data_IF_185364460004
#
_entry.id   IF_185364460004
#
_cell.length_a   1.000
_cell.length_b   1.000
_cell.length_c   1.000
_cell.angle_alpha   90.00
_cell.angle_beta   90.00
_cell.angle_gamma   90.00
#
_symmetry.space_group_name_H-M   'P 1'
#
loop_
_entity.id
_entity.type
_entity.pdbx_description
1 polymer ?
#
# COMPACT_ATOMS: atom_id res chain seq x y z
N UNK A 1 -9.77 -4.75 -21.69
CA UNK A 1 -8.69 -5.41 -20.51
C UNK A 1 -8.71 -4.38 -19.34
N UNK A 2 -8.90 -5.64 -18.51
CA UNK A 2 -8.73 -4.64 -17.00
C UNK A 2 -7.44 -4.27 -16.50
N UNK A 3 -7.33 -2.59 -16.77
CA UNK A 3 -5.87 -2.61 -16.04
C UNK A 3 -5.66 -3.02 -14.32
N UNK A 4 -4.34 -3.61 -14.39
CA UNK A 4 -3.48 -3.68 -13.18
C UNK A 4 -4.91 -4.64 -12.70
N UNK A 5 -4.94 -5.72 -13.32
CA UNK A 5 -5.88 -6.77 -13.14
C UNK A 5 -5.76 -8.25 -11.76
N UNK A 6 -4.70 -7.64 -11.30
CA UNK A 6 -3.76 -8.31 -10.62
C UNK A 6 -4.18 -8.30 -9.26
N UNK A 7 -3.93 -9.18 -8.16
CA UNK A 7 -4.86 -9.04 -6.85
C UNK A 7 -3.92 -8.06 -6.14
N UNK A 8 -4.59 -6.78 -5.19
CA UNK A 8 -3.49 -5.54 -5.04
C UNK A 8 -2.53 -5.80 -3.72
N UNK A 9 -2.81 -6.87 -2.56
CA UNK A 9 -2.30 -7.04 -1.56
C UNK A 9 -1.61 -8.51 -1.42
N UNK A 10 -0.23 -8.78 -2.11
CA UNK A 10 0.66 -10.24 -2.05
C UNK A 10 1.02 -10.34 -0.89
N UNK A 11 1.29 -9.45 0.46
CA UNK A 11 1.53 -9.45 1.16
C UNK A 11 0.26 -9.56 2.45
N UNK A 12 -0.90 -10.04 2.17
CA UNK A 12 -1.98 -10.10 2.89
C UNK A 12 -3.08 -11.00 1.95
N UNK A 13 -3.13 -11.97 1.18
CA UNK A 13 -3.49 -12.42 -0.04
C UNK A 13 -4.87 -13.02 0.52
N UNK A 14 -5.96 -12.42 -0.14
CA UNK A 14 -7.92 -12.78 -0.01
C UNK A 14 -7.91 -13.09 -1.71
N UNK A 15 -7.09 -13.12 -2.58
CA UNK A 15 -7.25 -13.55 -3.76
C UNK A 15 -8.38 -14.65 -4.08
N UNK A 16 -8.62 -15.21 -3.26
CA UNK A 16 -9.15 -15.98 -3.45
C UNK A 16 -10.64 -15.78 -3.56
N UNK A 17 -11.32 -14.84 -3.04
CA UNK A 17 -12.53 -14.32 -2.52
C UNK A 17 -12.41 -12.51 -2.92
N UNK A 18 -12.15 -12.52 -4.25
CA UNK A 18 -12.59 -11.24 -4.70
C UNK A 18 -12.81 -10.75 -5.84
N UNK A 19 -13.00 -9.46 -6.03
CA UNK A 19 -13.85 -8.49 -7.68
C UNK A 19 -12.64 -7.34 -7.82
N UNK A 20 -12.42 -7.21 -9.04
CA UNK A 20 -11.86 -6.05 -9.49
C UNK A 20 -12.54 -4.95 -10.23
N UNK A 21 -12.36 -3.56 -9.66
CA UNK A 21 -13.21 -2.54 -9.92
C UNK A 21 -12.73 -2.02 -10.57
N UNK A 22 -11.45 -2.29 -11.13
CA UNK A 22 -10.67 -1.25 -12.21
C UNK A 22 -11.51 -1.11 -13.63
N UNK A 23 -10.83 -0.37 -14.75
CA UNK A 23 -11.45 -0.19 -15.97
C UNK A 23 -12.09 1.12 -16.11
N UNK A 24 -13.22 0.88 -16.69
CA UNK A 24 -13.81 2.20 -16.96
C UNK A 24 -14.82 2.57 -15.91
N UNK A 25 -15.17 3.89 -15.60
CA UNK A 25 -15.77 4.58 -14.64
C UNK A 25 -16.60 5.89 -15.18
N UNK A 26 -17.76 6.23 -15.02
CA UNK A 26 -18.24 7.48 -15.49
C UNK A 26 -17.25 8.28 -14.35
N UNK A 27 -17.40 9.83 -15.08
CA UNK A 27 -16.64 10.65 -14.66
C UNK A 27 -17.52 12.16 -14.89
N UNK A 28 -17.11 13.01 -13.81
CA UNK A 28 -17.64 14.16 -14.03
C UNK A 28 -16.68 15.38 -12.98
N UNK A 29 -17.06 16.63 -13.86
CA UNK A 29 -16.17 17.79 -12.70
C UNK A 29 -17.63 18.03 -11.73
N UNK A 30 -17.18 18.87 -10.49
CA UNK A 30 -18.07 18.86 -9.90
C UNK A 30 -19.17 19.94 -10.38
N UNK A 31 -18.31 21.16 -10.99
CA UNK A 31 -18.88 21.85 -12.12
C UNK A 31 -19.64 21.18 -13.40
N UNK A 32 -20.18 19.99 -13.24
CA UNK A 32 -20.78 19.56 -14.39
C UNK A 32 -21.87 18.96 -14.01
N UNK A 33 -23.03 18.62 -14.34
CA UNK A 33 -24.22 17.94 -13.73
C UNK A 33 -24.24 17.01 -14.68
N UNK A 34 -23.76 16.82 -15.57
CA UNK A 34 -23.81 15.06 -16.34
C UNK A 34 -22.58 14.32 -16.18
N UNK A 35 -22.91 12.90 -16.51
CA UNK A 35 -21.85 12.03 -16.59
C UNK A 35 -21.64 11.44 -18.01
N UNK A 36 -20.95 12.78 -18.68
CA UNK A 36 -20.81 12.90 -19.85
C UNK A 36 -18.99 12.09 -20.39
N UNK A 37 -18.28 11.83 -19.40
CA UNK A 37 -17.15 11.65 -19.14
C UNK A 37 -16.79 10.42 -19.05
N UNK A 38 -15.89 9.48 -19.19
CA UNK A 38 -15.34 8.34 -18.84
C UNK A 38 -13.51 8.12 -18.14
N UNK A 39 -13.72 7.93 -17.21
CA UNK A 39 -12.31 7.55 -16.50
C UNK A 39 -11.99 6.28 -16.33
N UNK A 40 -10.30 5.95 -16.82
CA UNK A 40 -9.79 4.76 -16.90
C UNK A 40 -9.36 4.54 -14.95
N UNK A 41 -10.37 4.08 -14.47
CA UNK A 41 -9.31 3.27 -12.78
C UNK A 41 -8.17 2.45 -12.91
N UNK A 42 -7.21 2.42 -12.73
CA UNK A 42 -6.78 3.38 -11.66
C UNK A 42 -5.65 4.30 -11.74
N UNK A 43 -5.87 5.18 -12.94
CA UNK A 43 -5.07 6.15 -13.29
C UNK A 43 -5.45 7.52 -12.99
N UNK A 44 -5.08 8.53 -12.28
CA UNK A 44 -5.14 10.03 -11.64
C UNK A 44 -5.84 10.75 -12.71
N UNK A 45 -6.35 11.91 -13.01
CA UNK A 45 -7.03 12.11 -13.87
C UNK A 45 -6.36 13.12 -14.74
N UNK A 46 -5.09 13.64 -14.51
CA UNK A 46 -4.02 13.93 -15.05
C UNK A 46 -3.25 13.50 -15.61
N UNK A 47 -3.33 12.34 -15.70
CA UNK A 47 -3.08 11.56 -16.80
C UNK A 47 -3.55 10.79 -18.13
N UNK A 48 -2.58 10.69 -19.49
CA UNK A 48 -3.31 10.23 -20.54
C UNK A 48 -3.94 9.02 -20.44
N UNK A 49 -3.24 7.68 -19.58
CA UNK A 49 -3.81 6.82 -19.49
C UNK A 49 -5.44 6.85 -18.34
N UNK A 50 -5.53 8.13 -18.32
CA UNK A 50 -6.85 8.37 -17.46
C UNK A 50 -8.32 8.40 -18.51
N UNK A 51 -8.01 9.32 -19.65
CA UNK A 51 -8.71 9.20 -20.63
C UNK A 51 -9.04 11.15 -20.28
N UNK A 52 -9.08 11.33 -19.02
CA UNK A 52 -9.32 12.75 -18.26
C UNK A 52 -8.31 13.92 -19.00
N UNK A 53 -6.83 13.61 -18.81
CA UNK A 53 -5.92 15.03 -18.49
C UNK A 53 -6.20 16.11 -17.76
N UNK A 54 -6.96 16.18 -16.93
CA UNK A 54 -7.88 17.18 -15.90
C UNK A 54 -6.82 17.59 -15.16
N UNK A 55 -6.27 18.85 -15.48
CA UNK A 55 -5.42 19.37 -14.61
C UNK A 55 -5.66 20.39 -13.57
N UNK A 56 -5.65 20.54 -12.27
CA UNK A 56 -5.87 21.76 -11.50
C UNK A 56 -7.30 21.46 -11.09
N UNK A 57 -8.04 19.84 -11.00
CA UNK A 57 -9.49 19.87 -10.55
C UNK A 57 -9.71 19.77 -9.59
N UNK A 58 -10.11 20.70 -8.26
CA UNK A 58 -10.03 20.57 -7.42
C UNK A 58 -11.46 19.19 -6.23
N UNK A 59 -11.88 19.11 -7.33
CA UNK A 59 -13.45 18.21 -6.63
C UNK A 59 -13.75 17.52 -7.95
N UNK A 60 -14.41 16.35 -7.90
CA UNK A 60 -14.68 15.07 -8.88
C UNK A 60 -15.22 14.05 -8.27
N UNK A 61 -16.07 13.72 -9.28
CA UNK A 61 -17.08 12.83 -9.15
C UNK A 61 -16.85 11.46 -10.13
N UNK A 62 -16.89 10.23 -9.33
CA UNK A 62 -16.55 9.15 -10.06
C UNK A 62 -17.77 8.42 -9.59
N UNK A 63 -18.83 7.40 -10.70
CA UNK A 63 -19.81 6.47 -10.56
C UNK A 63 -19.62 4.81 -11.58
N UNK A 64 -19.68 3.80 -10.68
CA UNK A 64 -19.78 2.89 -11.47
C UNK A 64 -20.52 2.06 -11.22
N UNK A 65 -20.91 0.85 -11.95
CA UNK A 65 -21.75 -0.09 -11.53
C UNK A 65 -21.08 -1.56 -11.02
N UNK A 66 -21.47 -2.13 -10.77
CA UNK A 66 -20.65 -3.67 -10.44
C UNK A 66 -22.18 -4.60 -9.80
N UNK A 67 -21.53 -5.57 -10.01
CA UNK A 67 -22.06 -6.83 -8.90
C UNK A 67 -21.96 -7.91 -8.47
N UNK A 68 -22.19 -7.96 -7.44
CA UNK A 68 -21.80 -8.82 -5.90
C UNK A 68 -21.88 -10.68 -7.20
N UNK A 69 -20.50 -11.35 -7.03
CA UNK A 69 -20.60 -13.15 -6.88
C UNK A 69 -21.52 -13.33 -6.31
N UNK A 70 -22.70 -14.46 -6.80
CA UNK A 70 -23.75 -15.07 -6.45
C UNK A 70 -23.71 -15.87 -5.19
N UNK A 71 -22.06 -16.80 -5.51
CA UNK A 71 -21.31 -17.11 -4.22
C UNK A 71 -21.10 -17.00 -3.14
N UNK A 72 -20.71 -15.33 -3.13
CA UNK A 72 -20.45 -14.82 -1.54
C UNK A 72 -21.83 -14.69 -0.76
N UNK A 73 -20.92 -15.56 0.18
CA UNK A 73 -22.27 -15.79 1.23
C UNK A 73 -22.17 -14.78 2.78
N UNK A 74 -21.01 -13.97 2.85
CA UNK A 74 -20.03 -13.55 4.18
C UNK A 74 -20.46 -11.98 3.78
N UNK A 75 -19.76 -11.16 4.43
CA UNK A 75 -19.71 -9.43 4.65
C UNK A 75 -18.66 -9.33 3.13
N UNK A 76 -19.21 -8.76 2.35
CA UNK A 76 -19.19 -7.83 1.34
C UNK A 76 -18.02 -6.43 1.30
N UNK A 77 -16.72 -6.26 1.28
CA UNK A 77 -15.89 -5.42 1.64
C UNK A 77 -15.28 -4.59 -0.07
N UNK A 78 -15.33 -3.47 0.27
CA UNK A 78 -14.95 -2.35 -0.89
C UNK A 78 -14.01 -1.30 -0.43
N UNK A 79 -12.69 -1.79 -1.15
CA UNK A 79 -11.43 -1.25 -0.87
C UNK A 79 -11.08 -0.34 -1.92
N UNK A 80 -10.02 0.37 -1.38
CA UNK A 80 -9.40 1.68 -2.53
C UNK A 80 -8.30 1.39 -2.26
N UNK A 81 -7.06 1.00 -3.21
CA UNK A 81 -5.51 0.96 -2.12
C UNK A 81 -5.20 2.46 -2.17
N UNK A 82 -5.66 3.82 -2.86
CA UNK A 82 -5.41 5.05 -2.29
C UNK A 82 -6.19 5.97 -3.71
N UNK A 83 -6.44 6.80 -2.90
CA UNK A 83 -7.14 8.04 -3.33
C UNK A 83 -6.51 9.48 -3.09
N UNK A 84 -6.31 10.07 -3.96
CA UNK A 84 -5.65 11.51 -3.76
C UNK A 84 -6.69 12.60 -4.01
N UNK A 85 -6.62 13.46 -3.26
CA UNK A 85 -6.65 13.53 -1.21
C UNK A 85 -8.04 12.56 -0.40
N UNK A 86 -8.71 13.59 -0.71
CA UNK A 86 -9.87 12.89 0.37
C UNK A 86 -11.03 12.36 -0.51
N UNK A 87 -11.98 11.11 -0.32
CA UNK A 87 -12.81 10.37 -0.65
C UNK A 87 -13.92 10.66 0.18
N UNK A 88 -15.24 10.80 -0.45
CA UNK A 88 -16.16 10.19 0.65
C UNK A 88 -17.18 8.92 -0.60
N UNK A 89 -17.33 7.96 0.32
CA UNK A 89 -17.93 7.02 -0.66
C UNK A 89 -19.32 6.56 -0.40
N UNK A 90 -20.49 6.17 -1.86
CA UNK A 90 -21.52 5.69 -1.74
C UNK A 90 -22.03 4.66 -2.20
N UNK A 91 -22.39 3.76 -1.86
CA UNK A 91 -23.01 2.66 -1.93
C UNK A 91 -24.52 2.55 -1.87
N UNK A 92 -25.09 2.47 -3.40
CA UNK A 92 -27.08 2.90 -3.46
C UNK A 92 -27.43 4.20 -2.88
N UNK A 93 -26.80 5.08 -2.80
CA UNK A 93 -27.11 6.34 -1.98
C UNK A 93 -26.59 6.46 -0.54
N UNK A 94 -26.07 5.41 0.10
CA UNK A 94 -25.86 5.15 1.21
C UNK A 94 -24.52 5.67 1.49
N UNK A 95 -24.10 6.37 2.40
CA UNK A 95 -22.68 7.21 2.69
C UNK A 95 -21.90 5.71 3.28
N UNK A 96 -20.62 5.26 2.72
CA UNK A 96 -20.14 4.09 3.77
C UNK A 96 -18.82 4.53 4.06
N UNK A 97 -18.32 5.22 3.64
CA UNK A 97 -17.29 5.81 3.86
C UNK A 97 -16.44 7.21 3.52
N UNK A 98 -15.79 7.48 4.38
CA UNK A 98 -14.55 8.33 4.16
C UNK A 98 -13.32 8.20 4.66
N UNK A 99 -12.12 8.80 3.85
CA UNK A 99 -11.31 8.68 3.85
C UNK A 99 -9.77 9.95 3.39
N UNK A 100 -9.49 10.67 4.30
CA UNK A 100 -8.16 11.42 4.07
C UNK A 100 -6.75 11.00 3.97
N UNK A 101 -6.08 11.10 2.95
CA UNK A 101 -4.39 10.66 2.58
C UNK A 101 -4.29 10.18 1.28
N UNK A 102 -3.63 10.77 0.96
CA UNK A 102 -3.35 10.39 -0.41
C UNK A 102 -2.52 9.16 -1.26
N UNK A 103 -2.39 8.63 0.38
CA UNK A 103 -0.64 7.20 0.05
C UNK A 103 -1.68 5.55 0.82
N UNK A 104 -2.48 5.84 1.30
CA UNK A 104 -2.62 5.03 2.69
C UNK A 104 -4.07 3.91 1.90
N UNK A 105 -4.28 2.97 2.16
CA UNK A 105 -5.31 2.19 1.76
C UNK A 105 -6.67 2.25 2.88
N UNK A 106 -8.00 2.17 2.04
CA UNK A 106 -9.42 2.23 2.91
C UNK A 106 -9.88 1.30 2.58
N UNK A 107 -10.68 0.75 3.70
CA UNK A 107 -12.05 0.11 3.05
C UNK A 107 -13.24 0.38 4.09
N UNK A 108 -14.19 -0.55 3.02
CA UNK A 108 -15.96 -0.02 3.67
C UNK A 108 -16.71 -1.13 3.61
N UNK A 109 -16.97 -2.33 4.37
CA UNK A 109 -18.02 -2.93 4.59
C UNK A 109 -19.15 -2.63 4.10
N UNK A 110 -19.71 -3.02 3.24
CA UNK A 110 -20.73 -2.21 1.73
C UNK A 110 -21.69 -3.32 2.45
N UNK A 111 -21.59 -4.49 2.85
CA UNK A 111 -23.11 -5.42 3.27
C UNK A 111 -24.38 -4.75 3.58
N UNK A 112 -24.58 -4.19 4.08
CA UNK A 112 -25.76 -3.43 4.93
C UNK A 112 -26.38 -2.35 4.25
N UNK A 113 -25.76 -2.22 2.89
CA UNK A 113 -26.01 -0.76 1.86
C UNK A 113 -26.27 -1.86 0.40
N UNK A 114 -26.01 -2.69 0.16
CA UNK A 114 -26.10 -3.62 -1.19
C UNK A 114 -27.98 -4.04 -0.87
N UNK A 115 -28.39 -4.44 -2.54
CA UNK A 115 -29.95 -4.18 -2.81
C UNK A 115 -29.85 -5.84 -3.54
N UNK A 116 -30.89 -5.87 -4.30
CA UNK A 116 -30.74 -7.05 -5.28
C UNK A 116 -30.50 -6.56 -6.42
N UNK A 117 -29.70 -7.50 -7.15
CA UNK A 117 -28.89 -7.15 -8.45
C UNK A 117 -27.97 -6.63 -9.03
N UNK A 118 -28.07 -5.89 -9.35
CA UNK A 118 -27.00 -4.40 -9.98
C UNK A 118 -26.81 -3.69 -9.15
N UNK A 119 -25.71 -3.31 -8.53
CA UNK A 119 -25.08 -2.27 -7.70
C UNK A 119 -24.61 -1.16 -7.99
N UNK A 120 -24.73 0.03 -7.27
CA UNK A 120 -23.92 1.60 -7.67
C UNK A 120 -23.29 2.30 -6.38
N UNK A 121 -21.84 2.22 -6.61
CA UNK A 121 -20.90 3.09 -6.42
C UNK A 121 -20.81 4.21 -6.53
N UNK A 122 -20.52 5.36 -5.88
CA UNK A 122 -19.92 6.81 -6.25
C UNK A 122 -19.25 7.66 -5.26
N UNK A 123 -18.53 7.64 -5.85
CA UNK A 123 -17.15 8.38 -5.05
C UNK A 123 -16.61 10.18 -5.00
N UNK A 124 -17.04 10.46 -4.32
CA UNK A 124 -16.55 12.12 -4.39
C UNK A 124 -15.17 12.33 -4.46
N UNK A 125 -14.47 12.52 -4.77
CA UNK A 125 -13.37 13.27 -4.81
C UNK A 125 -12.33 14.46 -4.49
N UNK A 126 -12.20 15.10 -3.69
CA UNK A 126 -11.78 16.18 -3.45
C UNK A 126 -10.07 16.42 -3.75
N UNK A 127 -9.19 16.66 -3.89
CA UNK A 127 -8.06 16.91 -4.46
C UNK A 127 -7.60 18.52 -4.01
N UNK A 128 -7.20 19.32 -3.78
CA UNK A 128 -7.07 20.67 -3.37
C UNK A 128 -6.23 21.23 -3.90
N UNK A 129 -5.40 22.03 -4.91
CA UNK A 129 -4.79 22.65 -5.51
C UNK A 129 -3.28 23.15 -4.61
N UNK A 130 -3.53 23.55 -3.42
CA UNK A 130 -2.29 23.55 -2.06
C UNK A 130 -2.74 22.59 -1.87
N UNK A 131 -1.53 22.11 -1.95
CA UNK A 131 -1.11 20.42 -1.21
C UNK A 131 0.09 20.92 -0.25
N UNK A 132 0.54 21.63 0.42
CA UNK A 132 1.87 22.23 1.28
C UNK A 132 1.37 21.62 2.51
N UNK A 133 0.28 21.91 3.05
CA UNK A 133 0.32 20.78 4.25
C UNK A 133 -0.16 19.30 4.05
N UNK A 134 0.04 19.08 2.92
CA UNK A 134 -0.65 17.43 2.49
C UNK A 134 0.61 16.39 2.46
N UNK A 135 0.59 15.63 2.84
CA UNK A 135 1.81 14.70 2.32
C UNK A 135 1.46 13.92 0.67
N UNK A 136 1.66 15.05 0.18
CA UNK A 136 2.07 14.66 -1.44
C UNK A 136 3.19 14.26 -2.04
N UNK A 137 4.28 14.14 -1.04
CA UNK A 137 5.87 13.80 -1.75
C UNK A 137 6.20 14.79 -3.09
N UNK A 138 6.96 14.35 -4.11
CA UNK A 138 7.88 15.89 -4.99
C UNK A 138 6.63 16.24 -5.77
N UNK A 139 5.33 15.73 -5.47
CA UNK A 139 4.16 16.35 -6.56
C UNK A 139 4.09 17.94 -6.75
N UNK A 140 3.90 18.56 -7.40
CA UNK A 140 3.87 20.12 -7.89
C UNK A 140 2.35 20.67 -6.78
N UNK A 141 2.81 21.44 -6.40
CA UNK A 141 1.64 22.05 -5.23
C UNK A 141 1.17 23.64 -6.18
N UNK A 142 -0.12 24.39 -5.92
CA UNK A 142 -0.02 25.32 -6.26
C UNK A 142 -0.46 26.39 -5.21
N UNK A 143 0.12 26.97 -4.44
CA UNK A 143 1.61 28.10 -5.26
C UNK A 143 2.80 27.01 -5.31
N UNK A 144 3.31 27.37 -6.50
CA UNK A 144 4.67 26.61 -6.56
C UNK A 144 5.73 27.30 -5.85
N UNK A 145 6.01 27.25 -4.29
CA UNK A 145 6.60 27.81 -3.71
C UNK A 145 7.21 26.52 -2.61
N UNK A 146 7.32 25.22 -2.46
CA UNK A 146 7.59 24.42 -1.90
C UNK A 146 8.87 23.34 -2.97
N UNK A 147 9.41 22.57 -2.11
CA UNK A 147 10.97 21.68 -3.12
C UNK A 147 11.58 22.74 -4.10
N UNK A 148 11.55 23.38 -3.69
CA UNK A 148 12.20 24.69 -4.81
C UNK A 148 11.53 24.85 -6.44
N UNK A 149 10.64 24.89 -6.18
CA UNK A 149 10.09 24.14 -7.58
C UNK A 149 10.45 23.10 -8.46
N UNK A 150 11.29 22.26 -7.69
CA UNK A 150 11.69 20.64 -8.79
C UNK A 150 10.47 19.91 -8.16
N UNK A 151 9.22 19.79 -8.82
CA UNK A 151 8.20 19.07 -8.44
C UNK A 151 7.89 18.44 -9.76
N UNK A 152 7.32 17.53 -9.66
CA UNK A 152 6.44 16.41 -10.93
C UNK A 152 5.26 16.67 -11.47
N UNK A 153 4.04 16.15 -11.75
CA UNK A 153 3.15 16.14 -12.49
C UNK A 153 2.61 15.95 -11.20
N UNK A 154 1.51 16.56 -10.49
CA UNK A 154 0.14 16.42 -9.68
C UNK A 154 -0.53 14.99 -10.18
N UNK A 155 -0.70 13.81 -9.01
CA UNK A 155 -1.90 13.13 -9.15
C UNK A 155 -3.12 13.51 -8.12
N UNK A 156 -3.95 13.11 -8.85
CA UNK A 156 -5.03 13.26 -7.97
C UNK A 156 -6.25 12.32 -8.65
N UNK A 157 -7.21 11.94 -7.89
CA UNK A 157 -8.03 11.01 -7.86
C UNK A 157 -8.01 9.50 -7.52
N UNK A 158 -8.64 8.49 -7.91
CA UNK A 158 -8.28 7.12 -7.62
C UNK A 158 -6.71 6.58 -8.41
N UNK A 159 -6.00 6.46 -7.98
CA UNK A 159 -4.54 5.92 -8.52
C UNK A 159 -4.12 4.74 -8.50
N UNK A 160 -4.73 4.07 -7.10
CA UNK A 160 -4.47 2.18 -6.88
C UNK A 160 -5.69 2.00 -7.40
N UNK A 161 -5.57 0.93 -7.11
CA UNK A 161 -6.73 -0.23 -7.45
C UNK A 161 -8.11 -0.19 -6.49
N UNK A 162 -9.02 -0.46 -6.85
CA UNK A 162 -10.47 -0.53 -6.40
C UNK A 162 -10.79 -1.65 -6.62
N UNK A 163 -11.29 -2.75 -5.75
CA UNK A 163 -11.79 -4.06 -5.37
C UNK A 163 -13.11 -4.33 -4.04
N UNK A 164 -13.20 -5.40 -4.42
CA UNK A 164 -14.22 -6.17 -3.45
C UNK A 164 -13.84 -6.95 -3.30
N UNK A 165 -13.85 -7.69 -2.12
CA UNK A 165 -13.49 -8.67 -1.24
C UNK A 165 -15.08 -9.26 -0.33
N UNK A 166 -15.21 -10.31 -0.29
CA UNK A 166 -15.79 -11.45 0.53
C UNK A 166 -15.34 -11.92 2.06
N UNK A 167 -15.76 -11.66 2.96
CA UNK A 167 -15.26 -12.76 3.83
C UNK A 167 -16.07 -12.90 5.07
N UNK A 168 -15.76 -13.68 5.99
CA UNK A 168 -17.08 -13.89 7.27
C UNK A 168 -16.85 -12.51 7.92
N UNK A 169 -17.98 -12.51 8.85
CA UNK A 169 -17.68 -11.46 9.99
C UNK A 169 -16.57 -11.61 10.94
N UNK A 170 -16.19 -12.55 11.57
CA UNK A 170 -15.06 -13.30 12.09
C UNK A 170 -14.23 -13.39 10.85
N UNK A 171 -12.93 -12.74 11.07
CA UNK A 171 -11.97 -12.62 10.23
C UNK A 171 -10.65 -12.10 10.52
N UNK A 172 -9.20 -11.92 9.78
CA UNK A 172 -8.13 -11.33 10.08
C UNK A 172 -8.12 -9.86 9.49
N UNK A 173 -7.40 -9.01 10.59
CA UNK A 173 -7.75 -7.59 10.26
C UNK A 173 -6.09 -7.55 10.12
N UNK A 174 -4.98 -8.24 10.55
CA UNK A 174 -3.51 -7.93 10.10
C UNK A 174 -2.84 -9.48 10.76
N UNK A 175 -1.59 -9.57 9.41
CA UNK A 175 -1.02 -11.06 9.76
C UNK A 175 0.47 -10.26 10.15
N UNK A 176 1.26 -10.16 10.88
CA UNK A 176 2.33 -9.32 11.10
C UNK A 176 3.22 -11.32 10.84
N UNK A 177 4.38 -11.49 10.13
CA UNK A 177 5.26 -11.93 10.32
C UNK A 177 6.94 -11.13 9.91
N UNK A 178 7.76 -12.05 11.29
CA UNK A 178 8.45 -11.58 11.63
C UNK A 178 9.98 -12.77 11.47
N UNK A 179 10.97 -12.45 10.95
CA UNK A 179 12.00 -13.95 11.48
C UNK A 179 12.66 -13.66 13.40
N UNK A 180 12.61 -15.02 13.51
CA UNK A 180 13.26 -14.85 15.17
C UNK A 180 14.45 -14.38 15.19
N UNK A 181 14.96 -14.08 16.15
CA UNK A 181 16.71 -13.24 16.33
C UNK A 181 17.49 -14.18 15.52
N UNK A 182 17.12 -15.69 15.57
CA UNK A 182 18.21 -16.72 15.71
C UNK A 182 17.97 -17.42 13.94
N UNK A 183 16.56 -16.50 13.32
CA UNK A 183 16.56 -16.71 11.79
C UNK A 183 16.53 -18.70 11.89
N UNK A 184 15.71 -18.97 12.84
CA UNK A 184 15.65 -20.30 12.58
C UNK A 184 13.82 -20.62 13.27
N UNK A 185 12.66 -19.63 13.00
CA UNK A 185 11.48 -19.29 13.10
C UNK A 185 11.05 -18.22 12.01
N UNK A 186 9.34 -18.52 11.93
CA UNK A 186 8.88 -17.17 11.43
C UNK A 186 7.86 -17.18 13.28
N UNK A 187 8.03 -15.67 13.62
CA UNK A 187 7.32 -15.14 14.70
C UNK A 187 5.78 -14.42 14.24
N UNK A 188 4.45 -15.04 14.80
CA UNK A 188 3.45 -14.72 14.13
C UNK A 188 2.70 -13.78 14.95
N UNK A 189 2.52 -12.27 14.93
CA UNK A 189 1.34 -11.71 15.58
C UNK A 189 -0.21 -11.68 14.53
N UNK A 190 -1.33 -12.02 14.72
CA UNK A 190 -2.22 -11.67 13.81
C UNK A 190 -3.21 -11.06 15.16
N UNK A 191 -3.77 -10.26 14.08
CA UNK A 191 -5.05 -9.67 14.76
C UNK A 191 -6.44 -10.03 13.89
N UNK A 192 -7.50 -10.22 14.92
CA UNK A 192 -8.41 -10.65 14.10
C UNK A 192 -10.48 -9.62 14.55
N UNK A 193 -10.85 -9.38 14.00
CA UNK A 193 -12.49 -9.25 14.65
C UNK A 193 -13.05 -10.25 15.00
N UNK A 194 -13.72 -10.36 15.92
CA UNK A 194 -14.30 -11.84 16.54
C UNK A 194 -12.93 -12.81 16.89
N UNK A 195 -13.20 -14.12 17.24
CA UNK A 195 -12.20 -14.84 17.93
C UNK A 195 -12.52 -16.28 17.69
N UNK A 196 -11.91 -17.36 17.30
CA UNK A 196 -12.07 -18.65 16.62
C UNK A 196 -10.66 -19.14 16.61
N UNK A 197 -10.12 -20.51 16.03
CA UNK A 197 -9.08 -20.93 16.28
C UNK A 197 -8.48 -20.18 15.01
N UNK A 198 -7.40 -20.14 14.88
CA UNK A 198 -6.33 -19.98 14.33
C UNK A 198 -5.16 -20.51 13.90
N UNK A 199 -5.37 -21.74 12.64
CA UNK A 199 -4.31 -22.40 11.99
C UNK A 199 -3.39 -21.94 10.80
N UNK A 200 -1.77 -21.94 11.07
CA UNK A 200 -0.97 -21.04 10.76
C UNK A 200 -0.07 -22.42 10.20
N UNK A 201 -0.31 -22.56 9.13
CA UNK A 201 0.65 -23.67 7.97
C UNK A 201 1.95 -22.97 7.20
N UNK A 202 3.16 -23.18 7.18
CA UNK A 202 3.96 -22.99 6.47
C UNK A 202 4.14 -23.94 5.77
N UNK A 203 4.36 -23.09 4.28
CA UNK A 203 3.98 -23.87 2.84
C UNK A 203 5.15 -25.12 2.56
N UNK A 204 5.88 -24.22 2.79
CA UNK A 204 7.38 -25.03 2.63
C UNK A 204 8.13 -26.13 3.61
N UNK A 205 7.49 -26.23 4.30
CA UNK A 205 7.66 -27.14 5.31
C UNK A 205 6.28 -28.23 5.53
N UNK A 206 5.11 -27.67 5.24
CA UNK A 206 3.91 -28.50 5.08
C UNK A 206 3.74 -28.58 7.05
N UNK A 207 4.32 -27.61 7.67
CA UNK A 207 4.29 -27.41 9.16
C UNK A 207 3.04 -27.35 9.34
N UNK A 208 1.87 -27.38 10.49
CA UNK A 208 1.00 -26.64 11.51
C UNK A 208 1.44 -26.22 12.38
N UNK A 209 0.84 -25.24 13.01
CA UNK A 209 0.75 -25.38 14.25
C UNK A 209 -1.17 -24.19 14.23
N UNK A 210 -1.29 -24.67 15.63
CA UNK A 210 -3.00 -23.73 16.09
C UNK A 210 -2.53 -23.01 16.99
N UNK A 211 -3.88 -22.10 17.34
CA UNK A 211 -3.99 -21.48 18.40
C UNK A 211 -5.43 -20.74 18.75
N UNK A 212 -5.60 -20.51 19.88
CA UNK A 212 -6.85 -19.96 19.89
C UNK A 212 -6.53 -18.46 19.68
N UNK A 213 -7.35 -17.75 19.33
CA UNK A 213 -7.70 -15.97 19.47
C UNK A 213 -9.08 -15.41 20.19
N UNK A 214 -8.87 -15.44 21.41
CA UNK A 214 -9.59 -14.93 22.75
C UNK A 214 -10.17 -13.33 22.42
N UNK A 215 -8.78 -12.74 22.56
CA UNK A 215 -9.20 -10.93 22.76
C UNK A 215 -8.98 -10.44 21.60
N UNK A 216 -9.29 -10.87 20.06
CA UNK A 216 -8.82 -10.36 18.92
C UNK A 216 -7.20 -10.72 18.08
N UNK A 217 -6.21 -10.84 19.37
CA UNK A 217 -5.11 -11.55 19.04
C UNK A 217 -4.72 -12.24 19.08
N UNK A 218 -3.65 -12.90 18.21
CA UNK A 218 -2.92 -14.23 18.61
C UNK A 218 -1.63 -14.32 18.37
N UNK A 219 -1.02 -14.47 19.25
CA UNK A 219 0.74 -15.09 18.50
C UNK A 219 0.87 -16.05 18.51
N UNK A 220 1.74 -16.29 17.59
CA UNK A 220 2.46 -17.99 17.59
C UNK A 220 3.81 -18.36 17.37
N UNK A 221 4.56 -18.94 17.35
CA UNK A 221 6.18 -19.36 16.87
C UNK A 221 6.24 -20.42 15.87
N UNK A 222 6.68 -20.87 14.76
CA UNK A 222 6.44 -21.34 13.41
C UNK A 222 7.74 -21.65 13.00
N UNK A 223 8.94 -22.68 13.63
CA UNK A 223 9.70 -23.36 13.88
C UNK A 223 10.66 -23.81 12.56
N UNK A 224 11.24 -23.53 12.29
CA UNK A 224 11.81 -23.66 10.53
C UNK A 224 13.08 -24.70 10.59
N UNK A 225 12.99 -25.82 10.55
CA UNK A 225 14.11 -26.77 10.47
C UNK A 225 15.16 -26.76 9.16
N UNK A 226 16.25 -26.15 9.56
CA UNK A 226 16.95 -25.84 8.66
C UNK A 226 16.79 -24.91 7.15
N UNK A 227 17.03 -23.68 7.85
CA UNK A 227 16.17 -22.35 7.74
C UNK A 227 17.54 -22.05 6.33
N UNK A 228 16.45 -21.36 5.35
CA UNK A 228 17.10 -21.00 3.80
C UNK A 228 16.79 -19.71 3.98
N UNK A 229 17.89 -18.93 4.36
CA UNK A 229 18.02 -17.34 4.52
C UNK A 229 17.52 -16.56 3.00
N UNK A 230 16.96 -15.50 3.51
CA UNK A 230 16.85 -14.42 1.90
C UNK A 230 17.79 -13.83 2.33
N UNK A 231 18.15 -13.77 0.78
CA UNK A 231 19.44 -12.58 0.07
C UNK A 231 19.07 -11.91 -1.12
N UNK A 232 19.64 -11.07 -1.76
CA UNK A 232 19.89 -10.57 -3.29
C UNK A 232 20.14 -11.71 -3.84
N UNK A 233 21.23 -12.82 -3.75
CA UNK A 233 21.28 -14.01 -4.33
C UNK A 233 20.49 -15.52 -3.96
N UNK A 234 19.69 -15.10 -2.85
CA UNK A 234 18.89 -16.35 -2.76
C UNK A 234 17.50 -15.92 -1.90
N UNK A 235 17.16 -15.03 -2.74
CA UNK A 235 15.67 -14.64 -2.57
C UNK A 235 14.57 -15.45 -1.61
N UNK A 236 14.57 -16.58 -1.04
CA UNK A 236 13.88 -17.29 -0.47
C UNK A 236 12.69 -16.98 0.81
N UNK A 237 11.61 -17.36 0.12
CA UNK A 237 10.31 -16.86 0.84
C UNK A 237 9.47 -17.89 1.70
N UNK A 238 9.39 -17.58 3.02
CA UNK A 238 8.49 -18.74 3.71
C UNK A 238 6.56 -17.83 3.34
N UNK A 239 5.89 -18.94 2.96
CA UNK A 239 4.44 -18.84 2.96
C UNK A 239 3.48 -19.26 4.01
N UNK A 240 3.11 -18.44 5.00
CA UNK A 240 1.94 -18.47 5.79
C UNK A 240 0.63 -18.79 5.42
N UNK A 241 0.29 -19.47 5.33
CA UNK A 241 -1.53 -19.86 5.07
C UNK A 241 -2.29 -19.59 6.37
N UNK A 242 -3.00 -18.84 6.96
CA UNK A 242 -3.59 -18.38 7.98
C UNK A 242 -5.13 -18.47 7.63
N UNK A 243 -5.89 -19.61 8.75
CA UNK A 243 -6.51 -19.76 8.82
C UNK A 243 -7.40 -19.56 9.79
N UNK A 244 -8.61 -18.67 9.80
CA UNK A 244 -9.09 -18.50 10.75
C UNK A 244 -10.53 -19.11 11.03
N UNK A 245 -10.98 -20.37 11.42
CA UNK A 245 -11.88 -21.70 12.08
C UNK A 245 -12.89 -20.73 13.29
N UNK A 246 -14.11 -20.48 12.22
CA UNK A 246 -15.32 -19.67 13.70
C UNK A 246 -16.50 -20.39 13.45
N UNK A 247 -17.46 -19.62 14.09
CA UNK A 247 -18.83 -20.27 13.99
C UNK A 247 -19.54 -19.70 12.14
N UNK A 248 -19.24 -18.74 12.16
CA UNK A 248 -19.55 -18.29 10.72
C UNK A 248 -18.91 -18.22 9.56
N UNK A 249 -17.69 -19.22 9.53
CA UNK A 249 -16.95 -19.56 8.64
C UNK A 249 -15.57 -19.96 8.68
N UNK A 250 -14.95 -19.71 7.55
CA UNK A 250 -13.32 -19.67 7.71
C UNK A 250 -12.80 -18.27 6.66
N UNK A 251 -12.25 -17.49 7.04
CA UNK A 251 -11.52 -16.75 6.78
C UNK A 251 -10.14 -17.61 6.44
N UNK A 252 -9.28 -16.81 4.84
CA UNK A 252 -8.09 -17.69 4.49
C UNK A 252 -7.54 -15.99 3.76
N UNK A 253 -6.39 -16.73 4.86
CA UNK A 253 -5.14 -15.19 4.43
C UNK A 253 -3.82 -15.67 4.15
N UNK A 254 -3.04 -15.37 3.22
CA UNK A 254 -2.06 -15.84 2.73
C UNK A 254 -0.80 -15.07 2.76
N UNK A 255 0.23 -14.71 3.62
CA UNK A 255 1.12 -14.08 3.77
C UNK A 255 2.58 -13.89 3.56
N UNK A 256 3.49 -13.94 3.75
CA UNK A 256 4.91 -14.51 3.44
C UNK A 256 5.60 -13.52 4.32
N UNK A 257 7.32 -14.05 4.57
CA UNK A 257 8.15 -13.18 4.61
C UNK A 257 9.45 -14.01 4.70
N UNK A 258 10.68 -13.58 4.41
CA UNK A 258 12.11 -14.06 4.39
C UNK A 258 12.96 -14.01 5.56
N UNK A 259 13.48 -15.38 5.93
CA UNK A 259 14.63 -14.97 7.11
C UNK A 259 15.61 -14.61 6.82
N UNK A 260 15.76 -13.76 7.45
CA UNK A 260 17.22 -12.77 7.33
C UNK A 260 17.21 -11.49 8.41
N UNK A 261 18.74 -11.28 9.02
CA UNK A 261 19.05 -10.01 9.46
C UNK A 261 19.83 -8.95 9.27
N UNK A 262 19.43 -8.06 9.35
CA UNK A 262 20.00 -6.77 8.94
C UNK A 262 20.52 -5.61 10.13
N UNK A 263 21.86 -5.71 10.18
CA UNK A 263 22.56 -4.72 11.31
C UNK A 263 23.48 -3.85 11.04
N UNK A 264 23.75 -3.08 11.75
CA UNK A 264 25.06 -2.13 11.84
C UNK A 264 26.05 -2.18 12.73
N UNK A 265 27.26 -2.62 12.54
CA UNK A 265 28.46 -2.76 13.57
C UNK A 265 29.33 -1.88 13.30
N UNK A 266 28.98 -0.83 14.19
CA UNK A 266 30.12 0.45 13.77
C UNK A 266 29.24 1.49 12.36
N UNK A 267 30.16 1.37 11.63
CA UNK A 267 29.70 2.39 10.30
C UNK A 267 29.35 1.57 9.21
N UNK A 268 29.70 -0.33 9.56
CA UNK A 268 29.23 -1.14 8.35
C UNK A 268 27.78 -1.64 8.15
N UNK A 269 27.19 -2.57 7.49
CA UNK A 269 25.64 -2.68 7.52
C UNK A 269 26.11 -3.96 6.77
N UNK A 270 25.35 -5.08 7.49
CA UNK A 270 25.54 -6.46 7.78
C UNK A 270 24.29 -7.02 7.27
N UNK A 271 24.22 -7.97 6.19
CA UNK A 271 22.49 -8.69 5.73
C UNK A 271 23.53 -10.46 6.42
N UNK A 272 22.67 -11.21 7.06
CA UNK A 272 23.02 -12.40 7.22
C UNK A 272 24.58 -12.49 7.64
N UNK A 273 25.07 -12.02 8.72
CA UNK A 273 26.80 -11.43 9.37
C UNK A 273 27.79 -11.44 8.47
N UNK A 274 27.08 -11.16 6.83
CA UNK A 274 28.26 -10.62 6.08
C UNK A 274 28.05 -9.51 5.45
N UNK A 275 29.16 -8.57 5.54
CA UNK A 275 28.92 -7.15 5.17
C UNK A 275 28.71 -6.91 4.22
N UNK A 276 27.32 -5.57 4.40
CA UNK A 276 26.44 -5.54 2.85
C UNK A 276 27.09 -4.23 2.27
N UNK A 277 27.78 -4.70 1.03
CA UNK A 277 28.08 -2.81 0.18
C UNK A 277 26.75 -2.52 -0.39
N UNK A 278 26.04 -1.26 -0.03
CA UNK A 278 25.55 -0.89 -0.82
C UNK A 278 25.33 -0.31 -1.92
N UNK A 279 24.76 -0.45 -3.00
CA UNK A 279 25.10 -0.24 -4.97
C UNK A 279 23.55 0.24 -4.77
N UNK A 280 23.24 1.57 -4.44
CA UNK A 280 21.60 2.10 -4.29
C UNK A 280 21.43 2.62 -5.87
N UNK A 281 20.04 2.90 -6.34
CA UNK A 281 19.89 3.76 -7.37
C UNK A 281 18.68 4.54 -6.42
N UNK A 282 18.25 5.19 -7.06
CA UNK A 282 16.80 6.31 -6.59
C UNK A 282 15.89 6.30 -7.58
N UNK A 283 14.78 5.84 -7.41
CA UNK A 283 13.61 5.31 -8.31
C UNK A 283 12.43 6.13 -7.82
N UNK A 284 12.05 7.30 -9.07
CA UNK A 284 10.91 8.11 -8.78
C UNK A 284 9.52 7.52 -9.10
N UNK A 285 9.39 6.96 -9.46
CA UNK A 285 8.00 5.90 -9.72
C UNK A 285 7.20 6.79 -10.74
N UNK A 286 8.00 7.50 -11.43
CA UNK A 286 7.08 8.56 -12.22
C UNK A 286 7.05 7.30 -14.07
N UNK A 287 5.77 7.63 -14.69
CA UNK A 287 5.71 7.11 -15.73
C UNK A 287 5.24 7.97 -17.11
N UNK A 288 5.80 7.95 -17.84
CA UNK A 288 5.31 9.04 -18.98
C UNK A 288 3.85 9.56 -19.68
N UNK A 289 3.41 7.96 -19.39
CA UNK A 289 1.64 8.15 -19.49
C UNK A 289 0.79 7.84 -18.56
N UNK A 290 1.14 7.63 -17.26
CA UNK A 290 0.10 7.18 -16.24
C UNK A 290 0.68 8.03 -14.92
N UNK A 291 1.63 8.81 -15.18
CA UNK A 291 1.71 9.41 -13.36
C UNK A 291 2.64 8.16 -12.54
N UNK A 292 1.88 8.41 -11.16
CA UNK A 292 2.99 7.94 -10.69
C UNK A 292 1.99 6.33 -10.31
N UNK A 293 1.26 6.17 -10.97
CA UNK A 293 0.08 5.07 -11.21
C UNK A 293 1.19 3.82 -12.12
N UNK A 294 1.82 2.63 -11.95
CA UNK A 294 2.88 2.09 -13.02
C UNK A 294 1.97 1.13 -14.01
N UNK A 295 2.22 1.60 -15.30
CA UNK A 295 1.28 1.22 -16.12
C UNK A 295 0.88 -0.41 -16.48
N UNK A 296 1.79 -1.38 -15.41
CA UNK A 296 1.31 -2.71 -15.22
C UNK A 296 1.98 -3.04 -14.21
N UNK A 297 2.05 -4.14 -13.69
CA UNK A 297 2.39 -5.22 -12.89
C UNK A 297 4.00 -5.31 -13.61
N UNK A 298 3.88 -6.05 -14.90
CA UNK A 298 5.28 -6.35 -15.35
C UNK A 298 5.80 -5.14 -15.46
N UNK A 299 5.43 -3.76 -15.39
CA UNK A 299 6.28 -2.70 -15.65
C UNK A 299 7.13 -2.69 -14.22
N UNK A 300 6.45 -2.80 -13.10
CA UNK A 300 6.90 -2.76 -11.75
C UNK A 300 8.42 -3.59 -12.02
N UNK A 301 7.87 -4.66 -11.88
CA UNK A 301 8.88 -6.23 -12.15
C UNK A 301 10.16 -5.35 -13.17
N UNK A 302 9.76 -4.67 -14.53
CA UNK A 302 10.60 -4.36 -15.86
C UNK A 302 12.00 -3.38 -14.62
N UNK A 303 11.16 -2.22 -13.83
CA UNK A 303 11.94 -1.09 -12.66
C UNK A 303 13.18 -1.71 -12.50
N UNK A 304 12.65 -3.13 -11.64
CA UNK A 304 13.35 -3.91 -10.94
C UNK A 304 14.74 -4.73 -11.26
N UNK A 305 14.32 -5.02 -12.78
CA UNK A 305 15.13 -5.82 -13.63
C UNK A 305 16.14 -5.17 -14.02
N UNK A 306 15.74 -3.62 -14.44
CA UNK A 306 16.76 -2.55 -15.10
C UNK A 306 17.74 -2.10 -14.29
N UNK A 307 17.40 -2.01 -12.98
CA UNK A 307 18.17 -1.74 -12.06
C UNK A 307 19.28 -2.48 -11.53
N UNK A 308 18.83 -4.20 -11.70
CA UNK A 308 19.70 -5.04 -11.48
C UNK A 308 20.61 -5.50 -12.78
N UNK A 309 20.05 -5.23 -13.51
CA UNK A 309 21.13 -5.52 -14.81
C UNK A 309 22.37 -4.27 -15.08
N UNK A 310 22.07 -3.06 -14.30
CA UNK A 310 23.16 -1.95 -14.14
C UNK A 310 23.80 -2.33 -13.04
N UNK A 311 23.57 -3.18 -12.48
CA UNK A 311 24.61 -3.32 -11.00
C UNK A 311 23.97 -3.08 -9.62
N UNK A 312 22.96 -2.43 -9.58
CA UNK A 312 22.32 -2.10 -8.26
C UNK A 312 21.79 -3.31 -7.79
N UNK A 313 22.12 -3.48 -6.08
CA UNK A 313 21.72 -3.96 -5.44
C UNK A 313 20.53 -3.69 -4.53
N UNK A 314 20.46 -2.05 -4.24
CA UNK A 314 19.22 -1.57 -3.83
C UNK A 314 18.37 -0.34 -4.43
N UNK A 315 16.92 -0.32 -4.56
CA UNK A 315 16.33 0.70 -5.05
C UNK A 315 15.95 1.74 -3.99
N UNK A 316 15.98 3.02 -4.08
CA UNK A 316 15.60 3.63 -3.18
C UNK A 316 13.84 4.13 -3.51
N UNK A 317 13.01 3.77 -3.13
CA UNK A 317 11.84 4.60 -3.93
C UNK A 317 11.68 5.92 -3.32
N UNK A 318 11.79 6.86 -4.21
CA UNK A 318 11.79 8.31 -3.74
C UNK A 318 10.34 9.04 -2.96
N UNK A 319 10.39 9.11 -1.88
CA UNK A 319 8.90 9.76 -1.11
C UNK A 319 7.27 9.31 -1.43
N UNK A 320 7.35 8.35 -1.94
CA UNK A 320 6.31 7.78 -1.93
C UNK A 320 6.14 6.07 -1.53
N UNK A 321 4.72 6.00 -0.91
CA UNK A 321 4.25 4.88 -0.21
C UNK A 321 3.80 4.03 -1.43
N UNK A 322 4.77 3.09 -2.58
CA UNK A 322 4.30 2.68 -4.04
C UNK A 322 3.53 1.27 -3.31
N UNK A 323 2.81 1.35 -4.52
CA UNK A 323 1.80 0.17 -4.78
C UNK A 323 3.09 -1.49 -4.10
N UNK A 324 2.34 -2.06 -3.34
CA UNK A 324 2.74 -3.36 -2.35
C UNK A 324 3.25 -4.29 -3.53
N UNK A 325 2.78 -3.84 -4.92
CA UNK A 325 3.74 -4.67 -5.88
C UNK A 325 4.80 -4.85 -6.06
N UNK A 326 4.66 -3.29 -6.08
CA UNK A 326 6.94 -3.18 -6.24
C UNK A 326 7.56 -3.81 -5.15
N UNK A 327 7.40 -4.11 -3.59
CA UNK A 327 7.47 -4.20 -3.13
C UNK A 327 7.70 -5.86 -2.96
N UNK A 328 6.86 -6.23 -3.40
CA UNK A 328 6.50 -7.96 -3.74
C UNK A 328 7.70 -8.30 -5.34
N UNK A 329 7.97 -7.64 -5.97
CA UNK A 329 8.36 -7.92 -6.93
C UNK A 329 10.20 -7.47 -6.39
N UNK A 330 10.54 -6.97 -5.17
CA UNK A 330 11.72 -6.85 -4.43
C UNK A 330 11.85 -8.22 -3.77
N UNK A 331 10.86 -8.17 -2.79
CA UNK A 331 10.78 -9.47 -2.32
C UNK A 331 11.39 -10.78 -3.02
N UNK A 332 11.09 -11.09 -4.32
CA UNK A 332 11.13 -12.45 -4.85
C UNK A 332 12.02 -12.36 -5.91
N UNK A 333 12.82 -10.69 -6.12
CA UNK A 333 13.78 -11.55 -6.51
C UNK A 333 15.17 -10.49 -6.34
N UNK A 334 15.11 -10.54 -4.81
CA UNK A 334 15.97 -9.99 -4.47
C UNK A 334 16.73 -8.57 -4.31
N UNK A 335 15.83 -7.91 -4.81
CA UNK A 335 15.97 -6.31 -4.42
C UNK A 335 16.18 -5.64 -3.60
N UNK A 336 16.94 -5.25 -2.96
CA UNK A 336 17.07 -3.94 -1.13
C UNK A 336 15.95 -3.31 -1.56
N UNK A 337 15.21 -2.74 -0.49
CA UNK A 337 14.38 -1.77 -0.61
C UNK A 337 14.81 -0.81 0.39
N UNK A 338 15.11 0.91 0.16
CA UNK A 338 14.89 1.64 0.98
C UNK A 338 13.48 2.43 0.62
N UNK A 339 12.62 2.22 1.67
CA UNK A 339 11.24 2.67 1.49
C UNK A 339 10.93 3.82 1.99
N UNK A 340 10.46 4.76 1.64
CA UNK A 340 9.96 6.35 2.09
C UNK A 340 8.52 6.42 1.78
N UNK A 341 7.81 7.64 3.35
CA UNK A 341 6.54 8.09 3.35
C UNK A 341 6.50 9.40 1.87
N UNK A 342 5.75 9.59 1.63
CA UNK A 342 5.58 10.88 0.94
C UNK A 342 5.66 11.94 1.85
N UNK A 343 6.71 13.17 1.19
CA UNK A 343 6.85 13.98 2.66
C UNK A 343 5.35 15.68 2.18
N UNK A 344 6.07 16.13 2.99
CA UNK A 344 4.97 17.72 3.35
C UNK A 344 5.49 18.56 2.72
N UNK A 345 5.17 20.04 1.72
CA UNK A 345 5.93 20.84 1.30
C UNK A 345 6.13 21.67 2.04
N UNK A 346 5.44 22.28 3.20
CA UNK A 346 5.62 23.50 4.33
C UNK A 346 5.76 22.65 5.83
N UNK A 347 6.46 23.44 6.74
CA UNK A 347 6.50 23.09 7.87
C UNK A 347 4.76 23.75 8.51
N UNK A 348 3.69 22.87 9.22
CA UNK A 348 3.09 23.57 10.14
C UNK A 348 2.65 22.14 10.64
N UNK A 349 2.00 22.26 12.04
CA UNK A 349 1.44 21.60 13.14
C UNK A 349 0.39 20.44 12.01
N UNK A 350 0.14 20.78 11.07
CA UNK A 350 -0.88 20.20 10.14
C UNK A 350 0.26 18.81 9.27
N UNK A 351 1.08 19.64 8.65
CA UNK A 351 2.23 19.06 8.25
C UNK A 351 2.67 17.75 8.78
N UNK A 352 3.13 17.87 9.76
CA UNK A 352 3.60 17.16 11.08
C UNK A 352 2.94 16.36 10.72
N UNK A 353 1.30 16.22 11.62
CA UNK A 353 0.56 15.27 11.78
C UNK A 353 -0.02 14.44 10.52
N UNK A 354 0.27 15.12 9.28
CA UNK A 354 0.04 14.24 8.15
C UNK A 354 1.33 14.13 7.79
N UNK A 355 2.39 13.93 7.94
CA UNK A 355 3.28 12.75 7.83
C UNK A 355 3.52 11.13 8.71
N UNK A 356 3.28 11.57 10.17
CA UNK A 356 2.87 11.32 11.54
C UNK A 356 1.89 9.98 10.92
N UNK A 357 0.72 10.21 10.35
CA UNK A 357 -0.39 9.20 9.84
C UNK A 357 0.34 8.64 9.03
N UNK A 358 1.05 8.55 8.02
CA UNK A 358 1.75 7.69 7.05
C UNK A 358 2.88 6.63 8.04
N UNK A 359 3.46 6.98 8.89
CA UNK A 359 4.32 6.22 9.15
C UNK A 359 3.83 4.54 9.53
N UNK A 360 3.22 4.16 10.62
CA UNK A 360 2.26 3.36 11.14
C UNK A 360 1.59 2.84 10.03
N UNK A 361 0.72 3.02 9.36
CA UNK A 361 0.31 2.61 7.66
C UNK A 361 1.40 1.89 6.94
N UNK A 362 2.70 2.72 6.85
CA UNK A 362 3.30 2.08 5.79
C UNK A 362 4.21 0.49 6.43
N UNK A 363 4.96 1.26 7.59
CA UNK A 363 5.06 -0.17 8.17
C UNK A 363 5.15 -1.36 8.73
N UNK A 364 3.44 -0.89 8.85
CA UNK A 364 2.46 -2.35 8.75
C UNK A 364 2.08 -2.79 7.52
N UNK A 365 1.90 -2.45 6.16
CA UNK A 365 1.66 -3.13 5.09
C UNK A 365 2.84 -3.66 4.84
N UNK A 366 3.84 -2.59 4.72
CA UNK A 366 5.13 -3.47 4.07
C UNK A 366 6.20 -4.27 4.85
N UNK A 367 6.14 -4.32 6.44
CA UNK A 367 7.17 -4.24 7.09
C UNK A 367 7.19 -5.88 7.17
N UNK A 368 6.53 -7.11 6.57
CA UNK A 368 6.71 -8.46 6.11
C UNK A 368 7.68 -8.66 5.27
N UNK A 369 7.85 -7.61 4.82
CA UNK A 369 9.53 -8.16 3.19
C UNK A 369 10.23 -8.23 3.75
N UNK A 370 11.11 -8.89 3.16
CA UNK A 370 12.63 -8.98 3.87
C UNK A 370 13.66 -8.26 2.80
N UNK A 371 12.98 -7.39 1.59
CA UNK A 371 13.43 -6.79 0.82
C UNK A 371 13.68 -5.25 1.22
N UNK A 372 12.18 -4.90 2.13
CA UNK A 372 12.60 -3.66 2.65
C UNK A 372 13.85 -3.72 3.92
N UNK A 373 14.70 -2.86 3.50
CA UNK A 373 15.89 -2.74 4.80
C UNK A 373 16.51 -1.60 5.16
N UNK A 374 15.53 -0.54 5.02
CA UNK A 374 15.82 0.87 5.20
C UNK A 374 14.75 1.78 5.23
N UNK A 375 13.96 2.13 6.55
CA UNK A 375 12.73 3.16 6.24
C UNK A 375 13.22 4.57 6.34
N UNK A 376 13.27 4.86 5.58
CA UNK A 376 13.60 6.55 5.49
C UNK A 376 12.86 7.65 5.72
N UNK A 377 12.66 8.61 6.93
CA UNK A 377 11.87 9.45 7.09
C UNK A 377 11.80 10.79 6.39
N UNK A 378 12.83 11.63 5.76
CA UNK A 378 12.88 12.29 5.40
C UNK A 378 14.20 12.46 4.33
N UNK A 379 13.39 12.87 3.32
CA UNK A 379 14.43 13.57 1.72
C UNK A 379 14.75 15.09 2.48
N UNK A 380 15.99 15.32 2.75
CA UNK A 380 16.88 16.98 2.40
C UNK A 380 15.81 16.95 3.96
N UNK A 381 16.02 18.61 4.11
CA UNK A 381 15.08 19.23 4.81
C UNK A 381 13.55 19.78 4.26
N UNK A 382 12.67 18.81 3.70
CA UNK A 382 11.31 19.59 2.89
C UNK A 382 9.99 18.56 3.88
N UNK A 383 9.66 19.66 4.37
CA UNK A 383 8.67 20.33 4.87
C UNK A 383 9.20 20.42 6.34
N UNK A 384 10.54 21.09 5.80
CA UNK A 384 10.78 21.83 7.06
C UNK A 384 11.18 23.23 7.07
N UNK A 385 11.23 23.47 5.14
CA UNK A 385 11.45 25.23 5.25
C UNK A 385 12.99 25.67 5.21
N UNK A 386 14.03 24.17 4.98
CA UNK A 386 15.67 24.85 5.00
C UNK A 386 16.05 25.72 5.81
N UNK A 387 15.30 25.43 6.99
CA UNK A 387 15.58 26.29 8.32
C UNK A 387 15.50 25.82 9.81
N UNK A 388 16.16 24.40 9.73
CA UNK A 388 15.74 23.95 11.38
C UNK A 388 16.78 23.92 12.44
N UNK A 389 17.67 24.33 12.03
CA UNK A 389 19.00 24.88 13.30
C UNK A 389 18.30 25.98 13.46
N UNK A 390 17.08 27.15 13.17
CA UNK A 390 16.72 28.32 13.42
C UNK A 390 15.56 28.20 13.94
N UNK A 391 15.01 27.05 14.06
CA UNK A 391 13.15 27.06 14.62
C UNK A 391 13.08 25.68 15.63
N UNK A 392 13.34 25.95 16.87
CA UNK A 392 12.85 25.23 17.82
C UNK A 392 11.87 24.37 17.67
N UNK A 393 10.55 24.89 17.30
CA UNK A 393 9.81 23.57 16.78
C UNK A 393 9.94 22.87 15.81
N UNK A 394 10.92 23.10 14.67
CA UNK A 394 11.17 22.06 14.09
C UNK A 394 12.44 20.24 14.10
N UNK A 395 13.26 21.63 15.48
CA UNK A 395 13.71 21.05 16.10
C UNK A 395 13.11 19.63 16.80
N UNK A 396 12.52 20.16 17.74
CA UNK A 396 11.15 18.97 18.16
C UNK A 396 10.38 18.01 17.76
N UNK A 397 9.81 18.70 16.32
CA UNK A 397 9.76 17.74 15.38
C UNK A 397 10.26 16.44 14.74
N UNK A 398 11.71 16.10 14.46
CA UNK A 398 12.53 15.78 14.30
C UNK A 398 13.42 15.23 15.08
N UNK A 399 13.14 15.68 16.28
CA UNK A 399 14.02 14.70 17.60
C UNK A 399 13.26 13.13 17.71
#
# INVERSE_FOLDING_TARGET
MTPRAEYPRPHFDRSHSWSSLNGDWDFRADTEPDWNRTITVPFAWETAASGIEAHWLPLAWYRRRFTVPAEWTGRVVLHFGAVHHEAAVWVNGVEVARHRGGYTPFEADVTDALGDGEQEVVVRVSAPLDKRELAHGKQRSIPRDDFDGVCFTPSSGIWQSVWLECRPATHLTALKLRPSYELDAVEVEARTSGTGTLRLTVRETGRTTETQVTDGTATARLPIANPRLWSPEDPYLYHVDAELVSEDGVDRVTGYTGLRRIETVGEDLYLNGRRLFVRGVLDQGYWPRTGITAPSDAALRRDIELAAEAGYNLVRKHLKLEDPRFVHHADTMGMLVWAEPAATGRFSAESVAAFEEQIAPMTERDGNSPAVVIWGLYNEEWGLDWDIPGDPAKQEAVA
#
